data_IF_784360195999
#
_entry.id   IF_784360195999
#
_cell.length_a   1.000
_cell.length_b   1.000
_cell.length_c   1.000
_cell.angle_alpha   90.00
_cell.angle_beta   90.00
_cell.angle_gamma   90.00
#
_symmetry.space_group_name_H-M   'P 1'
#
loop_
_entity.id
_entity.type
_entity.pdbx_description
1 polymer ?
#
# COMPACT_ATOMS: atom_id res chain seq x y z
N UNK A 1 24.45 -2.72 12.26
CA UNK A 1 24.35 -2.90 13.59
C UNK A 1 23.37 -3.89 14.31
N UNK A 2 23.87 -4.55 14.82
CA UNK A 2 23.25 -5.93 15.19
C UNK A 2 21.89 -5.41 15.79
N UNK A 3 21.13 -6.02 15.75
CA UNK A 3 19.66 -5.49 16.32
C UNK A 3 19.66 -6.20 17.13
N UNK A 4 20.30 -6.72 17.97
CA UNK A 4 20.45 -7.83 19.54
C UNK A 4 21.15 -7.84 20.32
N UNK A 5 20.88 -7.58 21.45
CA UNK A 5 22.13 -6.59 23.03
C UNK A 5 21.85 -7.54 24.05
N UNK A 6 22.86 -7.69 24.71
CA UNK A 6 22.38 -8.03 26.34
C UNK A 6 21.91 -6.78 26.88
N UNK A 7 21.20 -6.98 27.48
CA UNK A 7 20.11 -5.96 28.60
C UNK A 7 20.57 -5.78 29.71
N UNK A 8 21.18 -7.22 30.16
CA UNK A 8 21.41 -7.46 31.48
C UNK A 8 22.00 -8.98 32.04
N UNK A 9 22.96 -8.89 33.09
CA UNK A 9 23.99 -9.84 33.43
C UNK A 9 25.09 -10.12 32.79
N UNK A 10 26.06 -10.72 33.54
CA UNK A 10 27.68 -10.62 33.54
C UNK A 10 28.06 -10.82 31.92
N UNK A 11 28.72 -9.93 31.71
CA UNK A 11 29.48 -10.40 30.64
C UNK A 11 31.28 -10.99 30.56
N UNK A 12 31.27 -11.29 31.68
CA UNK A 12 32.38 -11.96 32.14
C UNK A 12 32.06 -12.90 33.38
N UNK A 13 32.10 -13.48 33.49
CA UNK A 13 32.54 -14.38 35.39
C UNK A 13 32.73 -16.01 35.26
N UNK A 14 32.47 -16.96 36.41
CA UNK A 14 32.82 -17.76 36.79
C UNK A 14 31.14 -18.98 37.00
N UNK A 15 31.57 -19.88 37.10
CA UNK A 15 30.46 -20.92 37.09
C UNK A 15 28.94 -20.63 36.81
N UNK A 16 27.65 -20.78 37.03
CA UNK A 16 26.48 -20.34 36.71
C UNK A 16 26.30 -18.81 36.60
N UNK A 17 25.67 -18.33 35.32
CA UNK A 17 25.58 -17.10 35.12
C UNK A 17 24.20 -16.89 34.25
N UNK A 18 22.91 -15.84 34.48
CA UNK A 18 22.15 -15.64 33.67
C UNK A 18 22.86 -14.19 33.21
N UNK A 19 22.49 -14.14 31.11
CA UNK A 19 22.17 -13.13 30.54
C UNK A 19 20.69 -12.65 29.92
N UNK A 20 20.35 -11.43 29.88
CA UNK A 20 19.27 -10.86 29.60
C UNK A 20 19.53 -10.68 27.71
N UNK A 21 19.10 -11.14 27.14
CA UNK A 21 19.12 -10.03 25.27
C UNK A 21 17.82 -9.62 25.12
N UNK A 22 18.11 -8.97 24.52
CA UNK A 22 17.09 -8.02 24.13
C UNK A 22 17.26 -7.74 22.48
N UNK A 23 16.31 -7.00 22.10
CA UNK A 23 15.99 -6.19 20.50
C UNK A 23 16.29 -4.78 20.96
N UNK A 24 16.97 -4.14 19.56
CA UNK A 24 16.76 -2.50 19.85
C UNK A 24 15.53 -2.11 19.33
N UNK A 25 15.10 -3.05 18.53
CA UNK A 25 13.73 -1.89 17.63
C UNK A 25 13.22 -3.36 16.86
N UNK A 26 11.63 -3.51 16.89
CA UNK A 26 10.72 -4.23 15.93
C UNK A 26 11.64 -4.24 14.73
N UNK A 27 11.44 -5.55 13.86
CA UNK A 27 11.63 -5.96 12.52
C UNK A 27 10.29 -5.34 11.84
N UNK A 28 10.57 -4.55 11.34
CA UNK A 28 9.27 -3.95 10.40
C UNK A 28 9.62 -4.58 8.85
N UNK A 29 10.43 -5.27 9.04
CA UNK A 29 11.03 -6.13 7.30
C UNK A 29 10.05 -7.60 7.03
N UNK A 30 9.96 -7.79 6.43
CA UNK A 30 9.14 -9.20 6.19
C UNK A 30 10.57 -10.12 6.05
N UNK A 31 11.83 -10.70 6.07
CA UNK A 31 12.82 -11.19 6.57
C UNK A 31 13.08 -11.06 8.05
N UNK A 32 13.79 -12.73 8.41
CA UNK A 32 13.82 -12.59 9.95
C UNK A 32 15.34 -11.75 9.72
N UNK A 33 15.29 -11.02 11.28
CA UNK A 33 16.69 -10.60 11.46
C UNK A 33 17.56 -11.69 12.53
N UNK A 34 19.11 -12.14 11.91
CA UNK A 34 18.96 -13.19 12.26
C UNK A 34 20.45 -12.68 13.07
N UNK A 35 21.27 -13.04 14.25
CA UNK A 35 21.94 -12.72 15.09
C UNK A 35 22.67 -14.26 15.76
N UNK A 36 23.89 -13.91 17.11
CA UNK A 36 24.55 -14.52 17.55
C UNK A 36 25.22 -13.75 18.69
N UNK A 37 25.43 -14.53 19.58
CA UNK A 37 26.68 -14.06 20.60
C UNK A 37 27.36 -15.48 21.39
N UNK A 38 28.49 -15.04 20.94
CA UNK A 38 29.13 -16.09 21.46
C UNK A 38 29.90 -16.22 22.80
N UNK A 39 29.93 -16.92 23.64
CA UNK A 39 30.83 -17.25 24.95
C UNK A 39 31.84 -17.98 24.62
N UNK A 40 33.03 -17.99 25.47
CA UNK A 40 34.31 -18.23 24.98
C UNK A 40 35.30 -18.15 26.22
N UNK A 41 35.65 -19.44 26.92
CA UNK A 41 36.45 -19.09 28.01
C UNK A 41 37.93 -19.05 27.86
N UNK A 42 38.39 -19.52 26.43
CA UNK A 42 39.59 -19.58 25.91
C UNK A 42 39.44 -19.02 24.19
N UNK A 43 40.68 -18.99 23.53
CA UNK A 43 40.94 -18.81 22.25
C UNK A 43 40.37 -19.68 21.58
N UNK A 44 39.91 -20.38 21.81
CA UNK A 44 39.67 -22.10 20.79
C UNK A 44 38.50 -22.64 21.34
N UNK A 45 37.85 -22.48 22.37
CA UNK A 45 36.62 -22.94 23.36
C UNK A 45 35.63 -22.02 23.11
N UNK A 46 34.47 -22.11 22.45
CA UNK A 46 33.53 -21.70 23.12
C UNK A 46 32.18 -21.72 22.69
N UNK A 47 31.21 -21.40 22.85
CA UNK A 47 29.52 -21.99 22.62
C UNK A 47 28.62 -20.61 22.15
N UNK A 48 28.00 -20.83 21.29
CA UNK A 48 27.19 -20.21 20.30
C UNK A 48 25.99 -20.01 20.60
N UNK A 49 25.08 -18.92 20.51
CA UNK A 49 23.70 -18.92 20.72
C UNK A 49 22.89 -18.19 19.65
N UNK A 50 22.12 -18.94 18.93
CA UNK A 50 21.63 -18.28 17.67
C UNK A 50 20.44 -17.95 18.09
N UNK A 51 20.22 -16.48 17.68
CA UNK A 51 19.29 -15.46 17.86
C UNK A 51 18.60 -15.52 16.27
N UNK A 52 17.08 -15.28 17.11
CA UNK A 52 16.03 -14.50 15.40
C UNK A 52 15.21 -13.54 15.88
N UNK A 53 14.78 -12.70 14.80
CA UNK A 53 13.68 -11.64 15.23
C UNK A 53 13.00 -12.47 13.82
N UNK A 54 11.15 -12.59 14.10
CA UNK A 54 10.66 -12.95 12.94
C UNK A 54 10.59 -11.46 12.54
N UNK A 55 10.35 -11.84 10.92
CA UNK A 55 9.83 -10.12 10.55
C UNK A 55 8.09 -9.78 10.25
N UNK A 56 7.72 -9.30 10.37
CA UNK A 56 6.31 -9.05 10.09
C UNK A 56 5.80 -8.88 8.71
N UNK A 57 4.93 -9.97 8.62
CA UNK A 57 4.48 -10.35 6.95
C UNK A 57 4.23 -9.24 5.51
N UNK A 58 4.10 -9.62 5.10
CA UNK A 58 3.72 -8.83 3.49
C UNK A 58 2.71 -7.51 4.11
N UNK A 59 3.35 -5.91 3.82
CA UNK A 59 2.61 -4.96 4.28
C UNK A 59 2.37 -4.01 2.53
N UNK A 60 1.31 -4.15 2.47
CA UNK A 60 0.89 -2.96 0.78
C UNK A 60 -0.01 -2.07 1.42
N UNK A 61 0.48 -1.36 2.07
CA UNK A 61 -0.41 -0.08 2.27
C UNK A 61 -1.22 1.22 1.07
N UNK A 62 -2.15 2.15 1.16
CA UNK A 62 -2.27 2.72 0.16
C UNK A 62 -3.22 3.87 1.18
N UNK A 63 -2.55 5.08 0.44
CA UNK A 63 -3.05 6.46 1.29
C UNK A 63 -3.87 6.80 0.91
N UNK A 64 -4.80 6.63 -0.03
CA UNK A 64 -6.02 6.90 -0.42
C UNK A 64 -6.50 6.02 -1.43
N UNK A 65 -7.61 5.40 -1.43
CA UNK A 65 -8.43 4.72 -2.15
C UNK A 65 -9.63 4.84 -3.28
N UNK A 66 -9.60 6.27 -3.36
CA UNK A 66 -11.26 7.33 -4.13
C UNK A 66 -10.22 8.63 -4.27
N UNK A 67 -10.43 8.34 -5.72
CA UNK A 67 -9.98 10.03 -6.38
C UNK A 67 -10.99 10.26 -7.36
N UNK A 68 -11.30 11.50 -7.07
CA UNK A 68 -12.44 12.38 -8.70
C UNK A 68 -11.42 13.32 -9.61
N UNK A 69 -11.41 13.14 -10.90
CA UNK A 69 -11.40 14.00 -11.32
C UNK A 69 -12.25 14.44 -12.39
N UNK A 70 -12.10 15.33 -13.25
CA UNK A 70 -12.72 16.47 -14.27
C UNK A 70 -12.68 15.07 -15.16
N UNK A 71 -13.77 16.18 -16.16
CA UNK A 71 -13.46 15.35 -17.66
C UNK A 71 -12.00 15.60 -18.31
N UNK A 72 -11.56 16.90 -18.10
CA UNK A 72 -9.90 16.69 -18.74
C UNK A 72 -8.58 15.86 -18.36
N UNK A 73 -9.11 14.93 -17.28
CA UNK A 73 -8.25 14.18 -16.56
C UNK A 73 -7.47 14.57 -15.82
N UNK A 74 -6.02 14.43 -15.48
CA UNK A 74 -5.39 14.53 -14.43
C UNK A 74 -4.38 13.79 -14.06
N UNK A 75 -3.15 13.71 -13.93
CA UNK A 75 -2.42 12.95 -13.78
C UNK A 75 -2.46 12.76 -11.79
N UNK A 76 -2.48 11.15 -11.88
CA UNK A 76 -2.83 10.51 -10.35
C UNK A 76 -2.05 10.47 -9.81
N UNK A 77 -1.42 10.78 -8.69
CA UNK A 77 -0.39 9.68 -7.50
C UNK A 77 -1.44 9.35 -6.54
N UNK A 78 -0.71 7.46 -6.28
CA UNK A 78 -0.95 6.52 -5.72
C UNK A 78 0.40 6.99 -4.78
N UNK A 79 0.20 6.78 -3.23
CA UNK A 79 1.48 6.51 -2.53
C UNK A 79 1.05 5.71 -1.43
N UNK A 80 1.47 5.33 -0.61
CA UNK A 80 1.64 4.36 -0.04
C UNK A 80 2.68 3.69 1.18
N UNK A 81 2.92 2.55 1.72
CA UNK A 81 4.06 1.87 1.94
C UNK A 81 4.08 0.62 1.99
N UNK A 82 4.82 -0.17 2.04
CA UNK A 82 4.94 -1.21 1.45
C UNK A 82 6.28 -2.42 2.91
N UNK A 83 6.39 -3.15 2.52
CA UNK A 83 7.55 -4.03 2.61
C UNK A 83 7.76 -5.09 1.63
N UNK A 84 6.49 -5.21 0.21
CA UNK A 84 6.60 -6.20 -0.63
C UNK A 84 8.11 -5.98 -1.76
N UNK A 85 8.80 -6.85 -2.35
CA UNK A 85 9.59 -6.81 -3.11
C UNK A 85 9.27 -6.24 -4.25
N UNK A 86 8.34 -6.40 -4.71
CA UNK A 86 7.07 -5.93 -6.02
C UNK A 86 6.21 -5.48 -5.83
N UNK A 87 5.48 -4.15 -6.58
CA UNK A 87 4.03 -4.14 -6.32
C UNK A 87 3.63 -4.19 -8.16
N UNK A 88 2.97 -5.29 -8.29
CA UNK A 88 2.15 -5.04 -9.12
C UNK A 88 0.80 -4.31 -9.63
N UNK A 89 1.30 -3.35 -10.27
CA UNK A 89 -0.31 -2.40 -10.75
C UNK A 89 -1.01 -2.89 -12.10
N UNK A 90 -2.32 -3.39 -12.06
CA UNK A 90 -2.94 -3.13 -13.29
C UNK A 90 -4.21 -2.24 -13.26
N UNK A 91 -4.58 -1.92 -14.53
CA UNK A 91 -5.58 -0.72 -14.98
C UNK A 91 -6.45 -1.23 -15.70
N UNK A 92 -7.73 -0.74 -14.99
CA UNK A 92 -8.94 -1.07 -16.28
C UNK A 92 -9.62 0.43 -16.36
N UNK A 93 -9.58 0.19 -18.04
CA UNK A 93 -9.96 1.59 -18.52
C UNK A 93 -8.99 2.43 -19.66
N UNK A 94 -9.35 3.21 -19.99
CA UNK A 94 -8.83 4.32 -20.96
C UNK A 94 -7.98 4.99 -20.09
N UNK A 95 -6.49 4.30 -19.97
CA UNK A 95 -5.65 5.34 -19.00
C UNK A 95 -4.46 5.52 -20.01
N UNK A 96 -3.73 6.71 -19.71
CA UNK A 96 -2.54 7.19 -20.10
C UNK A 96 -0.95 7.08 -19.04
N UNK A 97 -0.68 6.18 -19.61
CA UNK A 97 1.04 6.43 -18.64
C UNK A 97 1.95 6.86 -19.68
N UNK A 98 2.60 8.28 -19.28
CA UNK A 98 3.53 8.95 -19.98
C UNK A 98 3.09 9.15 -21.17
N UNK A 99 1.69 9.65 -21.50
CA UNK A 99 0.85 10.53 -22.77
C UNK A 99 0.85 8.81 -23.72
N UNK A 100 0.92 7.71 -23.44
CA UNK A 100 0.49 6.15 -24.14
C UNK A 100 -0.69 6.04 -23.37
N UNK A 101 -1.74 5.66 -24.42
CA UNK A 101 -2.89 4.91 -23.86
C UNK A 101 -3.03 3.34 -23.57
N UNK A 102 -3.23 2.84 -22.44
CA UNK A 102 -2.93 1.45 -21.87
C UNK A 102 -4.19 1.03 -21.51
N UNK A 103 -4.57 -0.46 -21.77
CA UNK A 103 -5.90 -0.82 -21.03
C UNK A 103 -5.08 -1.83 -20.23
N UNK A 104 -3.84 -2.67 -19.78
CA UNK A 104 -3.22 -2.85 -18.76
C UNK A 104 -2.07 -2.57 -18.42
N UNK A 105 -1.08 -2.32 -17.09
CA UNK A 105 -0.53 -1.60 -17.10
C UNK A 105 0.52 -2.65 -16.21
N UNK A 106 1.33 -3.26 -15.87
CA UNK A 106 1.79 -3.56 -14.37
C UNK A 106 3.58 -2.75 -14.70
N UNK A 107 3.41 -2.37 -13.66
CA UNK A 107 4.94 -1.36 -13.29
C UNK A 107 4.63 -0.38 -12.25
N UNK A 108 5.55 -0.43 -11.74
CA UNK A 108 6.19 0.02 -10.53
C UNK A 108 7.11 0.98 -11.13
N UNK A 109 6.58 2.74 -10.93
CA UNK A 109 7.57 4.23 -10.70
C UNK A 109 7.82 3.62 -9.09
N UNK A 110 8.85 3.34 -8.68
CA UNK A 110 9.31 3.66 -7.48
C UNK A 110 10.29 4.63 -7.21
N UNK A 111 9.67 5.98 -6.63
CA UNK A 111 11.22 6.78 -6.43
C UNK A 111 11.97 6.26 -5.53
N UNK A 112 13.72 6.45 -5.95
CA UNK A 112 14.70 6.20 -5.09
C UNK A 112 15.22 4.38 -4.44
N UNK A 113 14.34 3.61 -4.93
CA UNK A 113 14.21 2.39 -4.10
C UNK A 113 15.32 1.50 -5.15
N UNK A 114 16.40 0.95 -4.50
CA UNK A 114 17.52 0.28 -4.83
C UNK A 114 17.53 -0.65 -4.49
N UNK A 115 17.43 -1.98 -5.12
CA UNK A 115 17.54 -3.59 -4.53
C UNK A 115 16.25 -3.89 -3.64
N UNK A 116 16.15 -4.55 -2.19
CA UNK A 116 14.91 -4.77 -2.17
C UNK A 116 14.78 -4.31 -0.23
N UNK A 117 14.49 -3.06 -0.58
CA UNK A 117 14.44 -2.75 1.12
C UNK A 117 13.30 -3.28 1.73
N UNK A 118 12.48 -3.63 1.69
CA UNK A 118 11.33 -4.66 2.51
C UNK A 118 11.67 -5.61 2.98
N UNK A 119 12.90 -6.10 2.78
CA UNK A 119 13.91 -7.27 3.29
C UNK A 119 13.66 -6.96 4.95
N UNK A 120 14.37 -5.66 5.10
CA UNK A 120 14.61 -5.17 6.57
C UNK A 120 13.49 -4.20 7.01
N UNK A 121 12.71 -3.63 6.36
CA UNK A 121 11.90 -2.23 6.74
C UNK A 121 10.93 -1.67 5.86
N UNK A 122 10.00 -1.11 6.17
CA UNK A 122 9.36 -0.85 5.68
C UNK A 122 9.78 0.55 4.64
N UNK A 123 9.28 0.90 3.12
CA UNK A 123 9.52 1.81 2.57
C UNK A 123 8.07 2.41 2.06
N UNK A 124 8.23 3.59 1.77
CA UNK A 124 7.27 4.53 0.91
C UNK A 124 7.33 3.93 -0.78
N UNK A 125 6.45 4.09 -1.47
CA UNK A 125 6.25 4.10 -2.66
C UNK A 125 5.50 5.33 -3.01
N UNK A 126 5.60 5.89 -4.24
CA UNK A 126 4.71 6.58 -4.91
C UNK A 126 4.73 5.87 -6.77
N UNK A 127 3.23 5.75 -7.11
CA UNK A 127 3.05 5.41 -8.42
C UNK A 127 2.04 6.57 -9.26
N UNK A 128 2.90 7.11 -10.48
CA UNK A 128 2.19 7.98 -11.32
C UNK A 128 1.01 7.39 -12.70
N UNK A 129 -0.19 8.38 -12.46
CA UNK A 129 -0.77 7.32 -13.50
C UNK A 129 -1.40 8.84 -14.24
N UNK A 130 -1.15 8.96 -15.73
CA UNK A 130 -1.57 10.32 -16.10
C UNK A 130 -3.53 9.43 -16.87
N UNK A 131 -4.32 10.33 -16.44
CA UNK A 131 -5.33 9.79 -16.81
C UNK A 131 -5.82 10.53 -17.72
N UNK A 132 -6.36 10.08 -18.96
CA UNK A 132 -6.76 11.22 -20.06
C UNK A 132 -8.14 11.51 -19.90
N UNK A 133 -8.31 12.93 -20.93
CA UNK A 133 -9.67 13.52 -21.01
C UNK A 133 -10.83 11.78 -21.04
N UNK A 134 -11.78 12.17 -20.37
CA UNK A 134 -12.98 11.39 -20.70
C UNK A 134 -13.83 12.28 -21.67
N UNK A 135 -13.83 11.43 -23.14
CA UNK A 135 -14.30 12.29 -24.19
C UNK A 135 -16.17 12.03 -24.16
N UNK A 136 -16.57 10.71 -23.51
CA UNK A 136 -17.98 10.59 -23.28
C UNK A 136 -18.43 11.68 -22.67
N UNK A 137 -19.70 11.81 -22.85
CA UNK A 137 -20.88 12.50 -21.96
C UNK A 137 -21.17 12.43 -20.75
N UNK A 138 -20.93 10.81 -20.16
CA UNK A 138 -20.86 9.79 -19.32
C UNK A 138 -19.87 10.03 -18.38
N UNK A 139 -20.31 10.13 -17.20
CA UNK A 139 -19.19 9.35 -16.36
C UNK A 139 -18.67 8.07 -16.33
N UNK A 140 -17.32 7.69 -15.98
CA UNK A 140 -16.40 6.50 -15.77
C UNK A 140 -15.78 6.36 -14.11
N UNK A 141 -15.39 5.06 -14.25
CA UNK A 141 -15.08 4.75 -13.08
C UNK A 141 -13.75 3.72 -13.72
N UNK A 142 -12.37 4.39 -13.08
CA UNK A 142 -11.10 3.64 -13.45
C UNK A 142 -10.98 2.84 -12.30
N UNK A 143 -10.61 1.44 -12.50
CA UNK A 143 -9.89 0.38 -10.86
C UNK A 143 -8.70 0.56 -11.42
N UNK A 144 -7.86 0.82 -9.94
CA UNK A 144 -6.51 0.23 -10.23
C UNK A 144 -5.97 -0.84 -9.46
N UNK A 145 -5.24 -1.40 -9.52
CA UNK A 145 -5.25 -2.89 -8.74
C UNK A 145 -3.92 -2.48 -8.53
N UNK A 146 -3.35 -2.77 -7.11
CA UNK A 146 -1.60 -3.13 -6.99
C UNK A 146 -1.80 -3.81 -6.08
N UNK A 147 -0.98 -4.85 -6.41
CA UNK A 147 -0.33 -6.29 -6.15
C UNK A 147 0.56 -6.56 -5.24
N UNK A 148 1.03 -7.30 -4.49
CA UNK A 148 2.22 -8.00 -4.54
C UNK A 148 2.71 -8.98 -4.99
N UNK A 149 2.05 -9.51 -5.68
CA UNK A 149 2.14 -11.01 -6.43
C UNK A 149 1.66 -12.03 -5.74
N UNK A 150 1.16 -12.19 -4.55
CA UNK A 150 1.09 -13.18 -3.94
C UNK A 150 -0.37 -12.77 -3.57
N UNK A 151 -0.71 -12.20 -2.53
CA UNK A 151 -2.16 -12.46 -1.35
C UNK A 151 -2.28 -11.31 -1.58
N UNK A 152 -1.73 -10.29 -1.50
CA UNK A 152 -1.87 -8.95 -1.08
C UNK A 152 -2.42 -8.18 -2.20
N UNK A 153 -3.99 -7.74 -2.52
CA UNK A 153 -4.20 -6.40 -3.20
C UNK A 153 -4.90 -5.47 -2.53
N UNK A 154 -4.84 -4.36 -2.98
CA UNK A 154 -5.37 -3.13 -3.00
C UNK A 154 -5.84 -2.20 -4.26
N UNK A 155 -7.41 -2.26 -4.41
CA UNK A 155 -7.92 -1.40 -5.01
C UNK A 155 -8.14 0.18 -5.10
N UNK A 156 -7.64 0.75 -6.28
CA UNK A 156 -8.32 2.19 -6.37
C UNK A 156 -9.32 2.48 -6.96
N UNK A 157 -10.09 2.99 -6.74
CA UNK A 157 -11.53 3.62 -7.51
C UNK A 157 -11.26 5.54 -8.03
N UNK A 158 -11.35 5.56 -8.93
CA UNK A 158 -11.35 6.88 -10.11
C UNK A 158 -12.45 6.98 -10.30
N UNK A 159 -12.94 8.07 -9.63
CA UNK A 159 -14.67 8.49 -10.84
C UNK A 159 -13.86 9.94 -11.56
N UNK A 160 -14.55 9.70 -12.94
CA UNK A 160 -13.67 10.94 -14.24
C UNK A 160 -15.21 11.23 -14.36
N UNK A 161 -15.53 12.55 -14.16
CA UNK A 161 -16.45 13.23 -14.79
C UNK A 161 -16.69 13.10 -16.47
N UNK A 162 -17.94 12.81 -17.28
CA UNK A 162 -18.17 13.16 -18.78
C UNK A 162 -17.85 14.39 -19.10
N UNK A 163 -16.99 14.41 -20.09
CA UNK A 163 -17.14 15.35 -21.01
C UNK A 163 -18.31 15.98 -22.02
N UNK A 164 -19.21 16.98 -21.26
CA UNK A 164 -20.66 17.15 -21.92
C UNK A 164 -20.91 18.33 -21.03
N UNK A 165 -21.38 19.20 -21.75
CA UNK A 165 -22.47 19.91 -20.81
C UNK A 165 -23.85 19.16 -20.78
N UNK A 166 -24.25 19.15 -19.40
CA UNK A 166 -25.16 18.66 -18.78
C UNK A 166 -25.86 17.60 -19.88
N UNK A 167 -25.22 16.11 -19.87
CA UNK A 167 -26.19 15.20 -20.37
C UNK A 167 -27.57 15.38 -20.16
N UNK A 168 -28.15 15.50 -21.70
CA UNK A 168 -29.46 15.14 -21.43
C UNK A 168 -29.70 14.21 -21.09
N UNK A 169 -31.06 13.80 -19.75
CA UNK A 169 -31.12 12.89 -19.30
C UNK A 169 -31.40 11.86 -19.83
N UNK A 170 -30.43 10.66 -19.66
CA UNK A 170 -31.10 9.62 -20.60
C UNK A 170 -33.17 9.32 -20.36
N UNK A 171 -33.96 9.21 -21.76
CA UNK A 171 -35.16 9.30 -21.56
C UNK A 171 -35.36 7.84 -20.52
N UNK A 172 -34.55 7.01 -20.06
CA UNK A 172 -34.67 6.11 -19.24
C UNK A 172 -34.64 6.28 -17.83
N UNK A 173 -35.01 6.60 -16.51
CA UNK A 173 -34.97 6.61 -15.67
C UNK A 173 -33.57 6.33 -14.17
N UNK A 174 -32.50 7.17 -14.17
CA UNK A 174 -31.40 6.30 -13.29
C UNK A 174 -31.67 7.16 -11.75
N UNK A 175 -30.70 6.39 -11.39
CA UNK A 175 -30.38 6.93 -10.10
C UNK A 175 -28.89 6.43 -9.95
N UNK A 176 -27.68 6.75 -9.15
CA UNK A 176 -26.78 6.04 -8.93
C UNK A 176 -25.85 7.21 -7.78
N UNK A 177 -25.04 6.20 -7.15
CA UNK A 177 -24.03 6.40 -5.94
C UNK A 177 -22.87 7.29 -6.68
N UNK A 178 -21.95 8.58 -6.65
CA UNK A 178 -21.02 8.59 -6.99
C UNK A 178 -20.05 7.61 -6.15
N UNK A 179 -19.98 7.08 -5.02
CA UNK A 179 -19.56 5.70 -4.29
C UNK A 179 -20.69 4.43 -3.59
N UNK A 180 -20.63 3.30 -4.33
CA UNK A 180 -21.41 2.22 -3.73
C UNK A 180 -20.67 2.14 -2.53
N UNK A 181 -19.45 1.92 -2.26
CA UNK A 181 -18.89 1.65 -0.84
C UNK A 181 -18.06 2.72 -0.29
N UNK A 182 -18.68 2.74 0.92
CA UNK A 182 -17.83 3.38 1.55
C UNK A 182 -17.44 2.87 3.15
N UNK A 183 -15.87 2.95 3.08
CA UNK A 183 -15.56 2.58 4.36
C UNK A 183 -15.02 3.29 5.09
N UNK A 184 -14.91 3.18 6.90
CA UNK A 184 -14.81 3.55 8.09
C UNK A 184 -13.31 3.09 8.30
N UNK A 185 -12.57 4.04 9.25
CA UNK A 185 -11.55 3.46 9.96
C UNK A 185 -12.29 3.01 11.40
N UNK A 186 -11.99 1.87 12.06
CA UNK A 186 -11.98 1.89 13.88
C UNK A 186 -12.75 2.87 14.57
N UNK A 187 -12.16 4.11 14.26
CA UNK A 187 -12.28 5.51 14.84
C UNK A 187 -13.55 6.21 14.02
N UNK A 188 -14.14 6.07 13.35
CA UNK A 188 -15.14 6.24 12.76
C UNK A 188 -14.80 7.31 11.91
N UNK A 189 -15.81 8.56 11.69
CA UNK A 189 -15.50 9.38 10.98
C UNK A 189 -16.41 10.26 10.07
N UNK A 190 -16.50 10.99 9.48
CA UNK A 190 -17.69 11.49 8.36
C UNK A 190 -16.93 10.94 6.72
N UNK A 191 -17.89 10.71 5.92
CA UNK A 191 -17.71 10.50 4.67
C UNK A 191 -18.70 10.97 3.44
N UNK A 192 -18.21 11.30 2.41
CA UNK A 192 -19.47 11.84 1.58
C UNK A 192 -19.50 10.84 0.27
N UNK A 193 -20.65 10.50 0.02
CA UNK A 193 -21.08 10.38 -1.12
C UNK A 193 -22.18 10.90 -2.18
N UNK A 194 -22.46 11.38 -3.01
CA UNK A 194 -23.29 12.12 -3.91
C UNK A 194 -24.04 11.30 -4.81
N UNK A 195 -25.06 11.38 -4.82
CA UNK A 195 -26.70 10.84 -5.69
C UNK A 195 -26.66 11.58 -6.68
N UNK A 196 -26.25 11.04 -8.00
CA UNK A 196 -26.88 11.13 -9.03
C UNK A 196 -27.99 10.48 -9.75
N UNK A 197 -29.13 11.44 -10.21
CA UNK A 197 -30.31 11.26 -10.54
C UNK A 197 -31.14 12.44 -11.12
N UNK A 198 -31.66 11.59 -12.32
CA UNK A 198 -32.81 12.01 -12.85
C UNK A 198 -34.46 12.37 -12.60
N UNK A 199 -34.35 11.31 -11.15
CA UNK A 199 -36.16 11.38 -10.63
C UNK A 199 -35.93 11.66 -9.23
N UNK A 200 -37.24 12.14 -8.41
CA UNK A 200 -37.35 11.88 -7.30
C UNK A 200 -36.70 10.67 -6.74
N UNK A 201 -35.70 11.53 -5.68
CA UNK A 201 -35.35 9.96 -4.58
C UNK A 201 -35.61 10.42 -3.20
N UNK A 202 -35.67 9.84 -2.27
CA UNK A 202 -35.65 9.30 -0.78
C UNK A 202 -34.87 8.55 -0.13
N UNK A 203 -33.49 8.61 0.85
CA UNK A 203 -33.06 7.95 1.94
C UNK A 203 -33.77 7.18 2.63
N UNK A 204 -33.70 5.93 2.77
CA UNK A 204 -33.91 5.33 4.13
C UNK A 204 -33.19 5.17 4.72
N UNK A 205 -33.49 4.47 5.95
CA UNK A 205 -32.45 3.50 6.88
C UNK A 205 -32.81 3.01 7.83
#
# INVERSE_FOLDING_TARGET
MSNFYIKSGDTSGSGNSDIVISTSSQNNGRESLKGRFRVSFDDNEYATISLEQVGVGNILNVSRYTQHLSANGSVVTISGTANVSTIATSIAGNIRVNGNVISNWNGVSRTFITGDPGKTSIYDYIITIDVGTNTSSYPRNINIILSDGNNITKTLNISQDGNGSTPEPPADKYMYFSRTTINFTSNGGVQTSSIMSNVNWRLST
#
